data_IF_676709825337
#
_entry.id   IF_676709825337
#
_cell.length_a   1.000
_cell.length_b   1.000
_cell.length_c   1.000
_cell.angle_alpha   90.00
_cell.angle_beta   90.00
_cell.angle_gamma   90.00
#
_symmetry.space_group_name_H-M   'P 1'
#
loop_
_entity.id
_entity.type
_entity.pdbx_description
1 polymer ?
#
# COMPACT_ATOMS: atom_id res chain seq x y z
N UNK A 1 -9.16 11.79 2.54
CA UNK A 1 -9.87 13.08 2.93
C UNK A 1 -9.43 14.19 2.32
N UNK A 2 -7.82 14.69 2.37
CA UNK A 2 -7.05 15.82 2.12
C UNK A 2 -7.46 16.62 0.50
N UNK A 3 -7.90 15.64 -0.12
CA UNK A 3 -8.14 16.27 -1.89
C UNK A 3 -9.73 17.13 -1.33
N UNK A 4 -10.59 16.45 -0.94
CA UNK A 4 -12.27 16.57 -0.48
C UNK A 4 -12.03 18.36 0.33
N UNK A 5 -10.65 17.97 0.99
CA UNK A 5 -10.90 18.90 2.13
C UNK A 5 -9.99 20.01 1.45
N UNK A 6 -10.07 20.44 -0.19
CA UNK A 6 -9.34 21.20 -0.63
C UNK A 6 -7.90 21.25 -0.67
N UNK A 7 -7.19 20.44 -0.45
CA UNK A 7 -5.55 20.55 -0.22
C UNK A 7 -5.44 19.23 -0.78
N UNK A 8 -5.08 19.11 -2.55
CA UNK A 8 -4.76 18.24 -3.25
C UNK A 8 -3.64 17.94 -3.27
N UNK A 9 -2.37 19.20 -2.97
CA UNK A 9 -0.81 19.10 -2.73
C UNK A 9 -0.47 17.88 -1.61
N UNK A 10 -1.40 18.20 -0.18
CA UNK A 10 -1.42 17.33 0.83
C UNK A 10 -1.63 15.78 0.50
N UNK A 11 -3.02 15.36 -0.71
CA UNK A 11 -3.15 14.39 -0.70
C UNK A 11 -2.35 13.82 -1.99
N UNK A 12 -1.82 14.22 -2.68
CA UNK A 12 -0.41 14.21 -3.96
C UNK A 12 0.94 13.59 -2.78
N UNK A 13 1.27 14.75 -1.56
CA UNK A 13 2.18 14.06 -0.52
C UNK A 13 2.14 12.65 0.40
N UNK A 14 0.60 12.75 0.78
CA UNK A 14 0.60 11.33 1.02
C UNK A 14 0.64 10.25 0.22
N UNK A 15 0.25 10.42 -0.91
CA UNK A 15 0.65 9.12 -1.76
C UNK A 15 1.52 8.66 -2.37
N UNK A 16 2.88 9.85 -2.82
CA UNK A 16 4.37 9.70 -2.56
C UNK A 16 5.11 9.42 -1.39
N UNK A 17 4.00 10.07 -0.60
CA UNK A 17 5.54 9.85 0.89
C UNK A 17 5.38 8.51 1.68
N UNK A 18 3.63 7.70 1.50
CA UNK A 18 3.64 6.27 2.13
C UNK A 18 4.14 5.37 0.86
N UNK A 19 4.45 5.33 0.16
CA UNK A 19 4.89 5.17 -1.15
C UNK A 19 6.70 4.62 -1.39
N UNK A 20 6.92 6.30 -0.56
CA UNK A 20 8.88 6.36 -0.31
C UNK A 20 9.05 5.39 1.00
N UNK A 21 8.41 5.37 2.27
CA UNK A 21 8.46 5.22 3.54
C UNK A 21 7.95 3.55 3.34
N UNK A 22 7.34 3.38 2.69
CA UNK A 22 7.33 1.21 2.16
C UNK A 22 7.99 0.39 2.18
N UNK A 23 9.08 1.19 0.92
CA UNK A 23 10.32 1.14 -0.08
C UNK A 23 11.01 1.23 0.83
N UNK A 24 11.86 2.64 1.25
CA UNK A 24 12.66 3.03 1.60
C UNK A 24 12.90 2.72 3.06
N UNK A 25 11.81 2.46 3.90
CA UNK A 25 12.38 2.30 5.30
C UNK A 25 11.54 0.87 5.78
N UNK A 26 10.44 0.55 5.36
CA UNK A 26 10.21 -0.64 5.53
C UNK A 26 10.82 -1.57 5.24
N UNK A 27 10.40 -1.65 3.75
CA UNK A 27 11.78 -2.96 2.71
C UNK A 27 12.87 -2.92 3.27
N UNK A 28 13.55 -1.75 3.21
CA UNK A 28 15.01 -1.49 3.23
C UNK A 28 15.02 -2.12 4.56
N UNK A 29 14.30 -2.04 6.15
CA UNK A 29 15.06 -2.02 7.59
C UNK A 29 14.33 -3.61 7.28
N UNK A 30 13.80 -4.04 6.98
CA UNK A 30 13.39 -5.91 6.55
C UNK A 30 14.81 -6.36 6.28
N UNK A 31 14.79 -5.79 4.81
CA UNK A 31 15.67 -6.81 4.16
C UNK A 31 16.87 -6.44 5.01
N UNK A 32 17.78 -5.73 5.88
CA UNK A 32 18.68 -5.90 6.53
C UNK A 32 18.91 -6.70 7.64
N UNK A 33 17.45 -6.97 8.31
CA UNK A 33 17.37 -7.84 9.28
C UNK A 33 16.98 -9.62 8.55
N UNK A 34 16.13 -9.64 7.87
CA UNK A 34 15.75 -10.80 7.37
C UNK A 34 15.79 -10.86 5.51
N UNK A 35 16.86 -11.12 5.04
CA UNK A 35 16.93 -11.47 3.49
C UNK A 35 15.41 -11.83 2.89
N UNK A 36 15.25 -10.73 2.43
CA UNK A 36 13.97 -10.98 1.53
C UNK A 36 13.80 -12.50 0.42
N UNK A 37 13.87 -13.50 0.42
CA UNK A 37 13.36 -14.13 -0.61
C UNK A 37 12.70 -13.79 -1.88
N UNK A 38 12.52 -13.15 -2.92
CA UNK A 38 11.82 -12.94 -3.76
C UNK A 38 11.34 -14.12 -4.93
N UNK A 39 9.75 -14.09 -5.01
CA UNK A 39 9.85 -15.72 -6.15
C UNK A 39 10.22 -15.09 -7.36
N UNK A 40 10.58 -15.51 -8.55
CA UNK A 40 11.18 -15.58 -9.72
C UNK A 40 9.89 -14.84 -10.59
N UNK A 41 9.00 -15.08 -10.39
CA UNK A 41 7.55 -14.66 -10.95
C UNK A 41 7.37 -12.90 -10.71
N UNK A 42 7.33 -12.49 -9.83
CA UNK A 42 7.60 -11.31 -9.44
C UNK A 42 8.32 -10.65 -9.96
N UNK A 43 9.74 -11.40 -9.87
CA UNK A 43 10.79 -10.39 -10.78
C UNK A 43 10.97 -10.12 -12.25
N UNK A 44 10.03 -11.17 -12.93
CA UNK A 44 9.95 -11.36 -14.30
C UNK A 44 8.86 -10.97 -15.23
N UNK A 45 7.71 -10.81 -14.26
CA UNK A 45 6.09 -10.25 -14.52
C UNK A 45 5.60 -8.99 -14.01
N UNK A 46 5.89 -9.14 -12.54
CA UNK A 46 5.46 -7.91 -11.87
C UNK A 46 6.28 -6.74 -12.11
N UNK A 47 7.50 -6.77 -11.74
CA UNK A 47 8.69 -5.51 -11.65
C UNK A 47 8.75 -4.99 -12.59
N UNK A 48 8.92 -5.30 -14.11
CA UNK A 48 8.75 -4.92 -15.27
C UNK A 48 7.15 -4.12 -15.35
N UNK A 49 6.04 -4.87 -15.00
CA UNK A 49 5.01 -4.04 -15.56
C UNK A 49 4.94 -2.90 -14.49
N UNK A 50 5.36 -3.05 -13.52
CA UNK A 50 5.56 -1.93 -12.47
C UNK A 50 6.51 -0.97 -12.81
N UNK A 51 7.61 -0.97 -13.20
CA UNK A 51 8.55 -0.08 -13.79
C UNK A 51 7.91 0.53 -15.18
N UNK A 52 7.16 0.03 -16.00
CA UNK A 52 6.27 0.94 -16.98
C UNK A 52 5.37 1.78 -16.58
N UNK A 53 4.26 1.60 -15.63
CA UNK A 53 3.73 1.90 -15.07
C UNK A 53 3.87 3.51 -14.52
N UNK A 54 4.76 3.26 -13.45
CA UNK A 54 5.84 4.28 -13.21
C UNK A 54 6.25 4.87 -13.79
N UNK A 55 6.80 4.49 -14.78
CA UNK A 55 7.68 5.54 -15.90
C UNK A 55 6.31 6.40 -16.76
N UNK A 56 5.37 5.77 -16.93
CA UNK A 56 4.10 6.09 -17.77
C UNK A 56 3.93 7.58 -16.41
N UNK A 57 3.64 7.11 -15.39
CA UNK A 57 3.36 8.20 -14.05
C UNK A 57 4.13 9.45 -13.85
N UNK A 58 5.59 8.77 -13.97
CA UNK A 58 6.33 10.16 -14.10
C UNK A 58 6.52 10.69 -15.04
N UNK A 59 6.16 10.30 -17.03
CA UNK A 59 5.70 10.69 -17.80
C UNK A 59 4.66 12.07 -17.52
N UNK A 60 3.57 11.21 -17.01
CA UNK A 60 2.68 12.49 -16.78
C UNK A 60 2.89 13.51 -16.01
N UNK A 61 3.38 13.30 -14.89
CA UNK A 61 4.10 14.31 -14.15
C UNK A 61 5.05 15.48 -14.35
N UNK A 62 5.35 15.35 -15.57
CA UNK A 62 6.62 16.27 -15.98
C UNK A 62 5.79 17.73 -16.17
N UNK A 63 4.95 17.67 -16.69
CA UNK A 63 4.55 19.19 -16.68
C UNK A 63 3.88 20.02 -15.40
N UNK A 64 4.05 19.13 -14.57
CA UNK A 64 3.75 19.91 -13.13
C UNK A 64 2.54 19.82 -12.86
N UNK A 65 1.57 19.15 -14.03
CA UNK A 65 -0.30 19.66 -13.75
C UNK A 65 -0.73 18.39 -14.05
N UNK A 66 -1.29 17.50 -12.76
CA UNK A 66 -2.04 16.52 -13.24
C UNK A 66 -3.34 16.32 -13.56
N UNK A 67 -3.75 16.33 -14.84
CA UNK A 67 -5.17 16.81 -15.76
C UNK A 67 -6.13 15.18 -14.97
N UNK A 68 -7.21 15.79 -15.16
CA UNK A 68 -8.56 14.88 -15.25
C UNK A 68 -8.04 13.30 -16.30
N UNK A 69 -7.18 13.66 -17.65
CA UNK A 69 -7.15 12.46 -18.50
C UNK A 69 -6.20 11.81 -17.38
N UNK A 70 -4.87 12.52 -16.82
CA UNK A 70 -3.85 11.11 -16.93
C UNK A 70 -4.94 10.53 -15.83
N UNK A 71 -5.44 11.51 -14.66
CA UNK A 71 -6.05 9.99 -14.20
C UNK A 71 -7.20 9.20 -14.48
N UNK A 72 -7.83 9.31 -15.40
CA UNK A 72 -8.55 8.33 -16.33
C UNK A 72 -7.25 7.60 -17.05
N UNK A 73 -6.30 8.14 -17.56
CA UNK A 73 -5.24 7.01 -17.99
C UNK A 73 -4.66 5.64 -16.93
N UNK A 74 -4.69 6.63 -15.86
CA UNK A 74 -3.70 5.49 -14.48
C UNK A 74 -5.08 4.44 -13.82
N UNK A 75 -6.00 4.97 -14.14
CA UNK A 75 -7.69 4.55 -13.72
C UNK A 75 -7.41 3.26 -14.43
N UNK A 76 -7.46 3.98 -16.06
CA UNK A 76 -7.06 2.40 -17.12
C UNK A 76 -6.66 1.36 -17.16
N UNK A 77 -5.47 2.19 -16.88
CA UNK A 77 -4.09 0.65 -16.74
C UNK A 77 -4.11 0.41 -15.52
N UNK A 78 -4.68 0.46 -14.10
CA UNK A 78 -5.05 0.03 -13.51
C UNK A 78 -6.17 -1.31 -13.35
N UNK A 79 -7.14 -0.97 -14.09
CA UNK A 79 -8.09 -1.92 -14.48
C UNK A 79 -7.93 -2.81 -15.35
N UNK A 80 -6.97 -2.32 -16.21
CA UNK A 80 -6.90 -3.67 -17.55
C UNK A 80 -5.54 -4.56 -16.71
N UNK A 81 -4.80 -4.21 -15.92
CA UNK A 81 -3.86 -4.83 -14.82
C UNK A 81 -4.54 -5.85 -14.00
N UNK A 82 -5.74 -5.14 -13.11
CA UNK A 82 -6.06 -5.83 -12.24
C UNK A 82 -6.77 -6.81 -13.40
N UNK A 83 -7.47 -6.61 -14.68
CA UNK A 83 -8.63 -7.65 -14.76
C UNK A 83 -7.15 -8.55 -15.49
N UNK A 84 -6.05 -8.56 -15.91
CA UNK A 84 -5.36 -9.61 -16.55
C UNK A 84 -4.76 -10.52 -15.37
N UNK A 85 -4.40 -9.61 -14.02
CA UNK A 85 -4.24 -10.35 -13.24
C UNK A 85 -4.88 -11.81 -12.68
N UNK A 86 -6.30 -11.08 -12.72
CA UNK A 86 -6.65 -12.40 -12.13
C UNK A 86 -7.05 -13.04 -13.87
N UNK A 87 -7.55 -12.96 -14.50
CA UNK A 87 -7.78 -13.65 -15.88
C UNK A 87 -6.27 -14.63 -15.85
N UNK A 88 -4.89 -14.26 -15.60
CA UNK A 88 -3.86 -15.58 -15.76
C UNK A 88 -4.08 -16.22 -14.54
N UNK A 89 -4.27 -15.49 -12.94
CA UNK A 89 -4.28 -16.36 -12.11
C UNK A 89 -6.02 -17.31 -11.99
N UNK A 90 -6.48 -16.97 -12.76
CA UNK A 90 -7.72 -17.91 -13.27
C UNK A 90 -7.15 -19.30 -14.29
N UNK A 91 -6.61 -19.03 -15.11
CA UNK A 91 -6.18 -19.78 -16.17
C UNK A 91 -4.63 -20.56 -16.27
N UNK A 92 -3.66 -20.17 -14.98
CA UNK A 92 -2.84 -20.98 -14.49
C UNK A 92 -3.28 -21.54 -13.16
N UNK A 93 -3.24 -22.74 -13.76
CA UNK A 93 -3.75 -23.47 -12.29
C UNK A 93 -2.09 -24.10 -12.06
N UNK A 94 -1.35 -24.42 -12.80
CA UNK A 94 0.20 -24.84 -12.52
C UNK A 94 0.83 -23.96 -11.61
N UNK A 95 0.62 -22.95 -11.04
CA UNK A 95 1.50 -21.62 -10.41
C UNK A 95 2.10 -22.24 -9.19
N UNK A 96 3.27 -22.44 -8.75
CA UNK A 96 3.85 -22.63 -7.33
C UNK A 96 2.95 -21.73 -6.31
N UNK A 97 2.89 -20.70 -6.59
CA UNK A 97 2.07 -19.73 -6.02
C UNK A 97 0.95 -20.35 -5.22
N UNK A 98 -0.17 -20.65 -6.75
CA UNK A 98 -1.38 -21.29 -6.34
C UNK A 98 -1.32 -22.57 -5.45
N UNK A 99 -0.36 -23.50 -5.93
CA UNK A 99 -0.17 -24.81 -5.00
C UNK A 99 0.18 -24.43 -3.45
N UNK A 100 1.12 -23.79 -2.78
CA UNK A 100 0.89 -23.04 -1.85
C UNK A 100 0.03 -22.42 -1.07
N UNK A 101 -0.65 -22.13 -2.19
CA UNK A 101 -2.12 -21.13 -1.47
C UNK A 101 -3.24 -22.06 -1.22
N UNK A 102 -3.18 -23.54 -2.16
CA UNK A 102 -3.90 -24.18 -1.76
C UNK A 102 -3.72 -25.33 -0.53
N UNK A 103 -2.33 -25.59 -0.40
CA UNK A 103 -1.94 -26.51 0.54
C UNK A 103 -2.01 -25.21 2.36
N UNK A 104 -2.04 -23.88 1.99
CA UNK A 104 -2.58 -23.15 3.17
C UNK A 104 -3.52 -22.97 3.86
N UNK A 105 -4.89 -23.11 2.75
CA UNK A 105 -5.87 -23.40 2.79
C UNK A 105 -6.60 -24.29 3.07
N UNK A 106 -5.64 -25.79 2.77
CA UNK A 106 -6.71 -26.64 3.02
C UNK A 106 -5.79 -26.96 4.67
N UNK A 107 -5.23 -26.50 5.23
CA UNK A 107 -4.57 -26.50 6.87
C UNK A 107 -5.32 -25.71 7.49
N UNK A 108 -5.95 -24.49 7.06
CA UNK A 108 -6.82 -23.36 7.78
C UNK A 108 -8.02 -24.07 8.13
N UNK A 109 -8.93 -23.85 9.26
CA UNK A 109 -9.97 -24.28 9.93
C UNK A 109 -10.96 -23.46 8.91
N UNK A 110 -11.91 -23.49 8.18
CA UNK A 110 -13.01 -22.98 6.96
C UNK A 110 -14.22 -22.38 8.17
N UNK A 111 -14.20 -20.98 8.45
CA UNK A 111 -15.01 -20.12 9.06
C UNK A 111 -15.69 -19.88 8.08
N UNK A 112 -17.20 -19.80 8.82
CA UNK A 112 -18.53 -19.56 8.47
C UNK A 112 -18.27 -18.17 7.98
N UNK A 113 -19.02 -18.05 6.42
CA UNK A 113 -19.15 -16.68 6.03
C UNK A 113 -19.39 -15.46 7.12
N UNK A 114 -20.35 -15.47 8.03
CA UNK A 114 -21.22 -14.88 9.07
C UNK A 114 -19.70 -14.20 10.12
N UNK A 115 -18.70 -14.97 10.36
CA UNK A 115 -17.60 -15.03 11.31
C UNK A 115 -16.43 -14.34 10.65
N UNK A 116 -16.31 -14.33 9.47
CA UNK A 116 -15.31 -13.91 8.42
C UNK A 116 -15.77 -12.43 8.76
N UNK A 117 -17.21 -12.04 8.42
CA UNK A 117 -17.61 -10.69 7.94
C UNK A 117 -17.74 -9.96 9.26
N UNK A 118 -17.32 -10.63 10.24
CA UNK A 118 -17.79 -10.37 11.38
C UNK A 118 -16.54 -9.60 11.93
N UNK A 119 -15.28 -10.59 11.87
CA UNK A 119 -14.04 -10.46 12.27
C UNK A 119 -13.38 -9.61 11.02
N UNK A 120 -13.61 -9.46 10.01
CA UNK A 120 -13.94 -8.36 9.00
C UNK A 120 -13.73 -6.80 9.79
N UNK A 121 -15.24 -6.71 9.97
CA UNK A 121 -15.94 -5.47 10.40
C UNK A 121 -14.97 -5.33 12.02
N UNK A 122 -15.16 -6.09 12.63
CA UNK A 122 -13.94 -5.60 13.81
C UNK A 122 -12.77 -5.60 13.83
N UNK A 123 -11.81 -5.88 12.95
CA UNK A 123 -10.46 -5.92 12.11
C UNK A 123 -9.94 -4.37 11.96
N UNK A 124 -11.13 -4.03 10.70
CA UNK A 124 -11.54 -2.81 10.40
C UNK A 124 -11.26 -1.45 11.28
N UNK A 125 -12.67 -1.90 12.34
CA UNK A 125 -12.92 -0.53 13.43
C UNK A 125 -11.47 -0.60 14.40
N UNK A 126 -10.68 -1.30 14.70
CA UNK A 126 -9.89 -1.91 15.78
C UNK A 126 -8.59 -1.16 15.11
N UNK A 127 -8.47 -1.37 13.25
CA UNK A 127 -7.33 -0.71 12.77
C UNK A 127 -6.98 0.91 12.91
N UNK A 128 -8.85 1.22 12.49
CA UNK A 128 -9.09 2.66 12.53
C UNK A 128 -8.80 3.49 13.91
N UNK A 129 -9.02 2.46 15.10
CA UNK A 129 -8.68 3.35 16.59
C UNK A 129 -7.47 3.04 16.72
N UNK A 130 -6.80 1.28 16.44
CA UNK A 130 -5.28 1.95 16.77
C UNK A 130 -4.48 2.33 16.01
N UNK A 131 -4.47 2.78 14.78
CA UNK A 131 -4.03 3.90 13.77
C UNK A 131 -3.96 5.02 14.68
N UNK A 132 -4.83 5.54 15.01
CA UNK A 132 -5.24 6.72 15.97
C UNK A 132 -4.65 6.96 16.80
N UNK A 133 -4.77 5.93 17.87
CA UNK A 133 -4.34 6.18 18.87
C UNK A 133 -2.56 6.19 19.10
N UNK A 134 -1.62 5.15 17.71
CA UNK A 134 -0.66 5.31 17.76
C UNK A 134 -0.30 6.82 17.37
N UNK A 135 -1.13 7.15 15.95
CA UNK A 135 -0.62 8.51 15.82
C UNK A 135 -0.79 9.56 17.13
N UNK A 136 -1.56 10.04 17.79
CA UNK A 136 -1.77 10.95 18.78
C UNK A 136 -1.14 10.74 20.01
N UNK A 137 -0.22 9.38 20.11
CA UNK A 137 0.67 9.11 21.41
C UNK A 137 1.96 9.63 20.57
N UNK A 138 2.50 9.33 19.15
CA UNK A 138 3.77 9.81 19.10
C UNK A 138 4.05 11.34 18.85
N UNK A 139 2.65 12.11 18.38
CA UNK A 139 2.23 13.81 18.33
C UNK A 139 2.91 13.98 19.39
N UNK A 140 1.88 13.23 21.00
CA UNK A 140 2.28 13.94 21.70
C UNK A 140 3.77 13.58 22.68
N UNK A 141 4.04 12.58 22.11
CA UNK A 141 5.98 12.63 22.80
C UNK A 141 6.61 13.24 21.49
N UNK A 142 6.25 13.32 20.89
CA UNK A 142 7.41 14.67 19.69
C UNK A 142 7.19 15.92 20.34
N UNK A 143 5.85 16.42 20.73
CA UNK A 143 5.95 17.86 20.72
C UNK A 143 6.99 17.97 22.24
N UNK A 144 6.47 17.04 23.30
CA UNK A 144 6.95 17.01 24.67
C UNK A 144 8.55 16.74 24.63
N UNK A 145 9.34 16.61 23.48
CA UNK A 145 10.71 16.72 22.90
C UNK A 145 10.65 17.56 22.46
N UNK A 146 9.96 18.73 22.17
CA UNK A 146 10.12 20.01 21.57
C UNK A 146 10.49 20.29 20.17
N UNK A 147 10.44 19.03 19.43
CA UNK A 147 10.11 18.85 17.90
C UNK A 147 8.75 19.95 17.36
N UNK A 148 9.33 20.08 16.15
CA UNK A 148 8.35 21.24 15.40
C UNK A 148 7.11 20.35 14.91
N UNK A 149 6.11 21.13 14.42
CA UNK A 149 4.89 20.69 14.07
C UNK A 149 5.07 20.23 12.49
N UNK A 150 6.13 21.23 11.71
CA UNK A 150 6.36 20.70 10.27
C UNK A 150 6.98 19.07 10.02
N UNK A 151 8.17 19.08 11.00
CA UNK A 151 9.09 17.65 11.06
C UNK A 151 8.24 16.65 11.55
N UNK A 152 6.81 17.26 12.95
CA UNK A 152 5.75 15.87 12.90
C UNK A 152 5.30 15.41 11.50
N UNK A 153 4.60 16.42 11.04
CA UNK A 153 3.94 16.14 9.89
C UNK A 153 4.33 15.15 9.26
N UNK A 154 5.80 15.40 8.46
CA UNK A 154 6.55 14.88 7.39
C UNK A 154 6.77 13.33 7.34
N UNK A 155 7.29 13.00 9.00
CA UNK A 155 7.73 12.18 9.68
C UNK A 155 6.64 11.19 10.34
N UNK A 156 6.37 11.47 11.57
CA UNK A 156 5.69 10.45 12.57
C UNK A 156 4.31 10.31 12.07
N UNK A 157 3.46 11.30 11.63
CA UNK A 157 2.06 10.82 10.53
C UNK A 157 2.47 10.31 9.33
N UNK A 158 3.08 10.74 8.34
CA UNK A 158 3.12 9.79 7.36
C UNK A 158 3.66 7.89 7.62
N UNK A 159 4.47 8.55 8.70
CA UNK A 159 4.65 6.80 8.82
C UNK A 159 3.68 6.10 9.82
N UNK A 160 3.14 6.79 10.33
CA UNK A 160 1.99 6.53 11.41
C UNK A 160 1.13 5.86 10.66
N UNK A 161 0.24 6.42 9.55
CA UNK A 161 -0.46 5.81 8.66
C UNK A 161 -0.29 4.72 7.91
N UNK A 162 1.01 4.42 7.56
CA UNK A 162 2.07 3.58 6.80
C UNK A 162 2.09 2.34 7.61
N UNK A 163 1.94 2.36 9.05
CA UNK A 163 2.16 1.38 9.56
C UNK A 163 0.96 0.22 9.95
N UNK A 164 -0.13 0.41 9.74
CA UNK A 164 -1.17 -0.27 9.91
C UNK A 164 -1.50 -1.34 8.55
N UNK A 165 -0.87 -1.25 6.85
CA UNK A 165 -0.83 -1.56 6.22
C UNK A 165 -0.08 -2.65 6.42
#
# INVERSE_FOLDING_TARGET
MAAIDGNPSLALGNAYGSNITNIALILGLVALISPIKVNPQVLRKELPILLVITLIAGWQLFDLNLSTVDAWCLIGIFLLFVFWTVWQGMHNSGDALAVEVITELASTPTMSLKASILWLALGLLLLVFASRLLVYGAVFIAHSLGISDLIIGLTVVAIGTSLPE
#
